data_IF_348539503585
#
_entry.id   IF_348539503585
#
_cell.length_a   1.000
_cell.length_b   1.000
_cell.length_c   1.000
_cell.angle_alpha   90.00
_cell.angle_beta   90.00
_cell.angle_gamma   90.00
#
_symmetry.space_group_name_H-M   'P 1'
#
loop_
_entity.id
_entity.type
_entity.pdbx_description
1 polymer ?
#
# COMPACT_ATOMS: atom_id res chain seq x y z
N UNK A 1 18.61 -10.74 13.52
CA UNK A 1 17.84 -10.45 12.19
C UNK A 1 16.99 -10.07 12.31
N UNK A 2 16.89 -8.79 12.10
CA UNK A 2 15.40 -7.61 12.62
C UNK A 2 14.14 -8.25 11.80
N UNK A 3 13.03 -8.96 12.98
CA UNK A 3 11.87 -9.42 12.56
C UNK A 3 11.00 -8.72 11.35
N UNK A 4 11.49 -8.78 10.34
CA UNK A 4 10.59 -7.90 9.13
C UNK A 4 9.12 -8.62 8.65
N UNK A 5 8.83 -9.66 9.43
CA UNK A 5 7.78 -10.44 9.22
C UNK A 5 6.54 -9.55 9.21
N UNK A 6 6.10 -8.57 10.39
CA UNK A 6 4.98 -7.82 9.99
C UNK A 6 5.03 -6.86 8.92
N UNK A 7 6.17 -6.25 8.72
CA UNK A 7 5.89 -5.40 7.14
C UNK A 7 5.43 -6.20 6.29
N UNK A 8 6.04 -7.30 5.94
CA UNK A 8 5.96 -8.49 5.27
C UNK A 8 4.32 -8.76 4.59
N UNK A 9 3.95 -9.28 5.57
CA UNK A 9 2.60 -9.61 6.12
C UNK A 9 1.79 -8.40 5.44
N UNK A 10 2.04 -7.47 6.08
CA UNK A 10 1.23 -5.68 5.85
C UNK A 10 1.33 -5.69 4.26
N UNK A 11 2.30 -5.52 3.71
CA UNK A 11 2.99 -4.85 2.70
C UNK A 11 1.78 -6.46 1.34
N UNK A 12 2.04 -6.96 1.58
CA UNK A 12 0.91 -8.61 0.96
C UNK A 12 -0.51 -8.06 1.46
N UNK A 13 -1.20 -7.74 2.32
CA UNK A 13 -2.60 -7.51 2.53
C UNK A 13 -2.74 -5.97 1.87
N UNK A 14 -1.96 -4.88 1.93
CA UNK A 14 -1.97 -4.13 1.47
C UNK A 14 -1.44 -3.76 -0.29
N UNK A 15 -1.40 -4.86 -0.88
CA UNK A 15 -1.01 -4.92 -1.99
C UNK A 15 -2.20 -5.89 -2.87
N UNK A 16 -2.95 -6.63 -2.40
CA UNK A 16 -4.19 -7.28 -2.87
C UNK A 16 -5.22 -6.22 -2.71
N UNK A 17 -5.43 -5.27 -1.94
CA UNK A 17 -6.36 -4.13 -1.26
C UNK A 17 -6.16 -2.83 -2.61
N UNK A 18 -5.04 -2.80 -2.72
CA UNK A 18 -4.51 -1.46 -3.91
C UNK A 18 -4.38 -2.22 -4.66
N UNK A 19 -4.18 -3.20 -5.44
CA UNK A 19 -4.24 -3.58 -6.90
C UNK A 19 -5.37 -3.61 -7.86
N UNK A 20 -6.65 -3.89 -7.35
CA UNK A 20 -7.87 -3.36 -7.88
C UNK A 20 -7.78 -1.88 -8.19
N UNK A 21 -7.81 -1.22 -7.16
CA UNK A 21 -8.00 0.21 -7.14
C UNK A 21 -7.05 0.91 -8.03
N UNK A 22 -6.12 0.31 -8.13
CA UNK A 22 -4.64 0.97 -9.53
C UNK A 22 -5.27 0.37 -10.66
N UNK A 23 -5.94 -0.60 -10.74
CA UNK A 23 -6.28 -1.21 -11.70
C UNK A 23 -7.79 -0.30 -12.68
N UNK A 24 -8.25 0.08 -11.65
CA UNK A 24 -9.45 1.25 -12.17
C UNK A 24 -9.05 2.20 -12.83
N UNK A 25 -8.07 2.83 -12.04
CA UNK A 25 -7.84 4.25 -12.88
C UNK A 25 -6.53 4.07 -13.93
N UNK A 26 -5.74 3.40 -13.87
CA UNK A 26 -4.52 2.70 -14.50
C UNK A 26 -4.58 1.32 -15.37
N UNK A 27 -5.23 0.91 -16.08
CA UNK A 27 -5.64 -0.25 -16.35
C UNK A 27 -3.83 -0.97 -17.44
N UNK A 28 -3.14 -0.31 -17.37
CA UNK A 28 -1.75 -0.87 -17.94
C UNK A 28 -0.29 -0.73 -17.02
N UNK A 29 -0.23 -0.67 -15.82
CA UNK A 29 0.89 -0.73 -15.12
C UNK A 29 1.97 -1.62 -15.02
N UNK A 30 3.04 -1.56 -14.72
CA UNK A 30 3.71 -3.03 -14.66
C UNK A 30 3.95 -3.68 -13.25
N UNK A 31 5.01 -2.74 -11.98
CA UNK A 31 5.23 -3.26 -10.97
C UNK A 31 4.45 -2.16 -9.85
N UNK A 32 3.72 -2.72 -8.81
CA UNK A 32 3.76 -2.25 -7.40
C UNK A 32 4.75 -2.66 -6.46
N UNK A 33 5.62 -1.46 -5.67
CA UNK A 33 6.10 -2.19 -4.87
C UNK A 33 5.29 -1.51 -3.45
N UNK A 34 4.81 -1.97 -2.60
CA UNK A 34 4.52 -1.69 -1.29
C UNK A 34 5.48 -1.71 0.02
N UNK A 35 5.65 -0.63 0.91
CA UNK A 35 7.06 -1.02 1.69
C UNK A 35 6.21 -0.31 2.89
N UNK A 36 6.34 -1.33 4.37
CA UNK A 36 6.18 -0.84 5.14
C UNK A 36 7.46 -0.18 6.17
N UNK A 37 7.93 0.14 7.15
CA UNK A 37 9.34 0.40 8.01
C UNK A 37 9.15 -1.41 8.33
N UNK A 38 10.85 -2.28 8.38
CA UNK A 38 10.98 -3.08 8.60
C UNK A 38 10.34 -3.58 10.09
N UNK A 39 10.66 -2.44 10.96
CA UNK A 39 10.70 -2.43 12.80
C UNK A 39 9.36 -2.10 12.56
N UNK A 40 8.63 -2.38 12.06
CA UNK A 40 6.71 -1.21 12.41
C UNK A 40 6.64 -2.53 13.22
N UNK A 41 6.75 -3.62 13.26
CA UNK A 41 6.10 -4.58 14.35
C UNK A 41 6.59 -4.66 15.67
N UNK A 42 7.91 -4.22 15.79
CA UNK A 42 8.74 -4.33 16.45
C UNK A 42 8.07 -2.82 17.45
N UNK A 43 7.99 -1.31 16.51
CA UNK A 43 7.77 0.04 16.89
C UNK A 43 6.05 -0.06 17.29
N UNK A 44 5.53 -0.60 17.17
CA UNK A 44 3.66 -0.81 17.27
C UNK A 44 3.64 -2.71 18.43
N UNK A 45 4.40 -3.02 18.71
CA UNK A 45 4.47 -4.36 19.80
C UNK A 45 3.44 -5.83 19.29
N UNK A 46 3.68 -5.56 18.07
CA UNK A 46 2.92 -6.92 17.01
C UNK A 46 3.55 -8.25 16.75
N UNK A 47 3.58 -8.81 17.52
CA UNK A 47 4.13 -9.99 17.21
C UNK A 47 3.37 -10.69 15.99
N UNK A 48 4.10 -11.97 15.75
CA UNK A 48 3.34 -13.23 13.73
C UNK A 48 2.69 -13.92 14.88
N UNK A 49 2.40 -13.81 16.09
CA UNK A 49 1.09 -14.88 16.53
C UNK A 49 -0.05 -14.07 16.75
N UNK A 50 -0.11 -12.67 16.58
CA UNK A 50 -1.16 -11.83 16.96
C UNK A 50 -1.90 -11.89 15.39
N UNK A 51 -2.83 -11.86 14.77
CA UNK A 51 -4.06 -11.35 14.13
C UNK A 51 -4.69 -10.76 13.70
N UNK A 52 -3.18 -9.28 13.91
CA UNK A 52 -3.37 -8.30 13.29
C UNK A 52 -3.25 -7.83 12.17
N UNK A 53 -3.71 -6.68 11.64
CA UNK A 53 -3.55 -5.81 10.54
C UNK A 53 -3.22 -4.90 10.02
N UNK A 54 -2.64 -4.22 8.97
CA UNK A 54 -2.31 -2.83 9.27
C UNK A 54 -3.56 -1.75 9.41
N UNK A 55 -4.30 -2.34 9.27
CA UNK A 55 -5.70 -1.15 9.05
C UNK A 55 -6.21 -1.07 10.63
N UNK A 56 -5.30 -1.70 12.01
CA UNK A 56 -5.78 -1.66 13.47
C UNK A 56 -4.95 -0.53 13.71
N UNK A 57 -3.81 0.26 13.07
CA UNK A 57 -2.76 0.75 13.14
C UNK A 57 -2.54 2.08 12.48
N UNK A 58 -2.09 3.16 13.28
CA UNK A 58 -1.74 4.39 12.30
C UNK A 58 -0.38 3.92 11.61
N UNK A 59 -0.71 3.65 10.56
CA UNK A 59 0.85 3.53 9.56
C UNK A 59 1.03 4.00 8.45
N UNK A 60 2.19 4.16 8.37
CA UNK A 60 2.72 5.26 6.82
C UNK A 60 3.62 4.21 5.78
N UNK A 61 3.26 3.34 4.77
CA UNK A 61 3.62 2.37 4.01
C UNK A 61 3.69 3.44 2.36
N UNK A 62 4.68 3.34 1.75
CA UNK A 62 5.03 3.94 0.77
C UNK A 62 4.85 3.27 -0.24
N UNK A 63 3.90 3.62 -1.22
CA UNK A 63 3.20 2.73 -2.19
C UNK A 63 3.90 3.59 -3.99
N UNK A 64 4.55 2.49 -4.62
CA UNK A 64 5.43 3.12 -5.95
C UNK A 64 4.61 1.96 -6.87
N UNK A 65 4.30 3.04 -8.14
CA UNK A 65 4.06 2.01 -9.50
C UNK A 65 4.45 2.58 -10.51
N UNK A 66 4.55 1.70 -11.47
CA UNK A 66 5.04 2.42 -13.13
C UNK A 66 4.11 2.37 -14.01
N UNK A 67 3.97 3.56 -14.81
CA UNK A 67 3.60 3.63 -15.79
C UNK A 67 3.84 3.86 -17.28
N UNK A 68 4.08 2.87 -17.77
CA UNK A 68 5.15 2.73 -19.18
C UNK A 68 4.65 3.23 -20.23
N UNK A 69 4.30 4.37 -20.01
CA UNK A 69 3.72 5.27 -21.01
C UNK A 69 4.44 6.81 -21.21
N UNK A 70 3.77 7.83 -21.78
CA UNK A 70 4.55 9.25 -21.99
C UNK A 70 3.14 9.76 -21.47
N UNK A 71 3.28 10.85 -20.45
CA UNK A 71 2.88 11.63 -19.02
C UNK A 71 1.29 12.09 -19.70
N UNK A 72 -0.11 11.88 -19.66
CA UNK A 72 -1.01 12.37 -20.50
C UNK A 72 -1.81 13.18 -19.42
N UNK A 73 -2.80 14.00 -19.86
CA UNK A 73 -3.21 15.44 -19.43
C UNK A 73 -3.88 15.01 -18.56
N UNK A 74 -4.46 13.84 -18.45
CA UNK A 74 -5.68 13.13 -17.39
C UNK A 74 -4.92 12.05 -15.75
N UNK A 75 -3.82 11.86 -16.57
CA UNK A 75 -3.04 11.59 -15.32
C UNK A 75 -2.63 12.00 -13.55
N UNK A 76 -2.68 13.34 -13.42
CA UNK A 76 -3.08 14.00 -12.40
C UNK A 76 -4.19 13.85 -11.93
N UNK A 77 -5.52 13.85 -12.02
CA UNK A 77 -6.76 13.46 -12.08
C UNK A 77 -7.16 12.23 -11.44
N UNK A 78 -6.46 11.38 -12.27
CA UNK A 78 -5.97 9.71 -11.98
C UNK A 78 -5.58 9.39 -10.85
N UNK A 79 -4.45 9.99 -10.95
CA UNK A 79 -3.47 9.75 -9.21
C UNK A 79 -4.05 10.39 -8.20
N UNK A 80 -4.78 11.43 -7.78
CA UNK A 80 -5.57 11.86 -6.88
C UNK A 80 -6.57 10.86 -6.75
N UNK A 81 -7.68 10.82 -7.42
CA UNK A 81 -8.31 9.61 -7.38
C UNK A 81 -8.12 8.39 -6.99
N UNK A 82 -6.65 7.44 -7.34
CA UNK A 82 -6.36 7.08 -6.67
C UNK A 82 -5.85 6.68 -5.46
N UNK A 83 -4.89 8.29 -4.85
CA UNK A 83 -4.49 8.34 -3.88
C UNK A 83 -5.92 8.69 -2.86
N UNK A 84 -7.10 9.24 -3.15
CA UNK A 84 -8.28 9.31 -2.55
C UNK A 84 -9.39 7.81 -2.06
N UNK A 85 -8.76 7.00 -3.09
CA UNK A 85 -9.53 5.43 -2.76
C UNK A 85 -8.70 4.84 -1.86
N UNK A 86 -7.35 5.08 -1.80
CA UNK A 86 -6.19 4.55 -0.80
C UNK A 86 -6.53 5.31 0.43
N UNK A 87 -7.45 6.74 0.91
CA UNK A 87 -7.20 6.99 2.19
C UNK A 87 -8.36 7.14 2.57
N UNK A 88 -9.68 7.09 1.65
CA UNK A 88 -10.66 6.89 2.31
C UNK A 88 -11.06 5.71 3.30
N UNK A 89 -10.64 4.59 2.30
CA UNK A 89 -10.50 3.02 3.00
C UNK A 89 -9.88 3.33 4.26
N UNK A 90 -9.05 3.97 4.49
CA UNK A 90 -8.35 4.24 6.17
C UNK A 90 -9.06 4.67 7.09
N UNK A 91 -10.26 5.94 6.85
CA UNK A 91 -10.93 6.47 7.80
C UNK A 91 -12.38 5.88 8.25
N UNK A 92 -12.74 4.90 7.07
CA UNK A 92 -14.11 4.27 7.51
C UNK A 92 -13.88 2.56 8.04
#
# INVERSE_FOLDING_TARGET
MEDSYIAAKWENELEKEVKPLLKSQFPYYEDIWIHYDKRVGAELDVGADQDASYKDYETKPNIMFFIPRKKDKGDKGKFDRFVQSVIVKRQS
#
